data_IF_377730020466
#
_entry.id   IF_377730020466
#
_cell.length_a   1.000
_cell.length_b   1.000
_cell.length_c   1.000
_cell.angle_alpha   90.00
_cell.angle_beta   90.00
_cell.angle_gamma   90.00
#
_symmetry.space_group_name_H-M   'P 1'
#
loop_
_entity.id
_entity.type
_entity.pdbx_description
1 polymer ?
#
# COMPACT_ATOMS: atom_id res chain seq x y z
N UNK A 1 13.87 13.49 11.21
CA UNK A 1 13.46 13.58 9.77
C UNK A 1 14.67 12.70 9.04
N UNK A 2 14.00 12.03 8.09
CA UNK A 2 14.96 11.38 6.98
C UNK A 2 14.15 11.46 5.82
N UNK A 3 15.04 12.48 5.20
CA UNK A 3 14.62 13.02 4.11
C UNK A 3 15.24 12.22 2.57
N UNK A 4 14.51 10.58 2.78
CA UNK A 4 15.38 9.85 1.35
C UNK A 4 14.54 9.39 0.75
N UNK A 5 13.32 10.05 0.29
CA UNK A 5 12.62 9.94 -0.42
C UNK A 5 12.16 11.11 -1.05
N UNK A 6 12.12 11.53 -2.45
CA UNK A 6 11.97 12.29 -3.28
C UNK A 6 10.59 12.95 -3.45
N UNK A 7 10.24 12.63 -2.31
CA UNK A 7 8.25 13.38 -2.00
C UNK A 7 8.29 13.64 -0.86
N UNK A 8 8.15 15.20 -0.67
CA UNK A 8 7.27 15.71 0.26
C UNK A 8 6.15 15.39 0.71
N UNK A 9 5.52 14.36 1.36
CA UNK A 9 4.68 13.39 2.20
C UNK A 9 4.12 14.55 3.22
N UNK A 10 2.73 14.98 3.27
CA UNK A 10 2.20 15.71 4.20
C UNK A 10 1.74 15.15 5.28
N UNK A 11 2.49 15.65 6.35
CA UNK A 11 2.43 15.13 8.29
C UNK A 11 1.05 14.30 8.50
N UNK A 12 1.20 13.03 8.65
CA UNK A 12 -0.34 12.03 9.36
C UNK A 12 -0.56 11.16 7.44
N UNK A 13 0.72 10.85 7.04
CA UNK A 13 -0.33 10.11 5.72
C UNK A 13 0.17 8.37 6.00
N UNK A 14 0.00 7.92 6.53
CA UNK A 14 0.32 6.27 7.10
C UNK A 14 -0.34 5.63 6.07
N UNK A 15 -1.13 6.60 5.19
CA UNK A 15 -2.05 5.80 4.06
C UNK A 15 -1.45 6.23 2.62
N UNK A 16 -0.18 6.44 2.64
CA UNK A 16 0.47 6.83 1.43
C UNK A 16 1.76 6.04 1.18
N UNK A 17 1.60 4.65 1.66
CA UNK A 17 2.80 3.64 1.49
C UNK A 17 1.81 2.81 0.41
N UNK A 18 1.03 2.96 -0.55
CA UNK A 18 0.69 2.02 -1.39
C UNK A 18 1.40 0.82 -1.67
N UNK A 19 2.55 0.19 -1.72
CA UNK A 19 3.20 -1.10 -1.26
C UNK A 19 2.64 -1.50 0.30
N UNK A 20 3.18 -0.78 0.98
CA UNK A 20 2.63 -1.36 2.37
C UNK A 20 0.98 -2.07 2.55
N UNK A 21 0.21 -1.26 2.37
CA UNK A 21 -1.08 -1.34 2.22
C UNK A 21 -1.52 -2.13 1.21
N UNK A 22 -1.67 -2.79 0.08
CA UNK A 22 -1.37 -3.43 -0.64
C UNK A 22 -1.15 -4.36 -0.20
N UNK A 23 0.18 -4.65 0.12
CA UNK A 23 0.87 -6.00 0.68
C UNK A 23 0.43 -6.62 1.97
N UNK A 24 -0.11 -5.84 2.62
CA UNK A 24 -0.51 -6.44 3.89
C UNK A 24 -1.95 -6.87 3.98
N UNK A 25 -2.20 -6.09 3.10
CA UNK A 25 -3.82 -6.53 2.44
C UNK A 25 -4.20 -7.96 2.18
N UNK A 26 -2.68 -8.03 0.68
CA UNK A 26 -2.62 -9.44 0.03
C UNK A 26 -2.68 -10.67 0.56
N UNK A 27 -1.90 -10.38 1.52
CA UNK A 27 -0.94 -11.27 2.71
C UNK A 27 -1.82 -12.06 3.40
N UNK A 28 -2.34 -10.94 3.99
CA UNK A 28 -4.06 -11.20 5.47
C UNK A 28 -4.94 -12.02 4.69
N UNK A 29 -5.42 -11.56 3.13
CA UNK A 29 -6.26 -12.19 2.61
C UNK A 29 -6.06 -13.85 2.32
N UNK A 30 -4.39 -13.85 2.04
CA UNK A 30 -4.09 -15.24 1.35
C UNK A 30 -3.46 -16.17 2.55
N UNK A 31 -3.17 -15.54 3.11
CA UNK A 31 -2.54 -16.21 4.27
C UNK A 31 -3.70 -17.08 5.45
N UNK A 32 -4.78 -15.92 5.55
CA UNK A 32 -5.93 -16.40 6.75
C UNK A 32 -6.60 -16.85 6.15
N UNK A 33 -7.15 -17.26 4.81
CA UNK A 33 -8.12 -18.16 3.98
C UNK A 33 -7.96 -19.21 4.34
N UNK A 34 -6.77 -19.62 4.93
CA UNK A 34 -6.34 -21.36 4.67
C UNK A 34 -5.95 -21.71 6.58
N UNK A 35 -6.57 -20.77 7.38
CA UNK A 35 -6.24 -20.75 8.56
C UNK A 35 -5.08 -21.70 9.40
N UNK A 36 -3.79 -21.40 8.81
CA UNK A 36 -2.88 -21.72 9.56
C UNK A 36 -2.41 -22.02 10.97
N UNK A 37 -2.14 -23.54 11.24
CA UNK A 37 -2.22 -24.41 12.39
C UNK A 37 -0.46 -23.90 13.31
N UNK A 38 -0.04 -23.58 12.12
CA UNK A 38 1.48 -23.49 12.93
C UNK A 38 2.28 -22.51 12.07
N UNK A 39 3.33 -22.09 12.71
CA UNK A 39 4.15 -20.51 12.56
C UNK A 39 4.95 -20.97 11.43
N UNK A 40 5.35 -22.57 11.23
CA UNK A 40 5.80 -22.76 9.80
C UNK A 40 5.18 -22.94 8.52
N UNK A 41 3.94 -22.86 8.66
CA UNK A 41 3.09 -23.03 7.80
C UNK A 41 2.70 -21.38 7.35
N UNK A 42 2.92 -20.72 8.51
CA UNK A 42 2.11 -19.31 8.54
C UNK A 42 3.75 -18.76 7.52
N UNK A 43 4.42 -19.25 7.76
CA UNK A 43 6.25 -18.55 7.04
C UNK A 43 6.20 -19.22 5.60
N UNK A 44 5.54 -20.15 5.31
CA UNK A 44 5.76 -20.84 3.95
C UNK A 44 4.64 -20.46 3.61
N UNK A 45 3.02 -20.17 3.24
CA UNK A 45 2.25 -19.50 3.00
C UNK A 45 2.60 -17.93 2.92
N UNK A 46 3.26 -17.34 3.58
CA UNK A 46 3.76 -15.81 3.57
C UNK A 46 4.42 -15.64 2.31
N UNK A 47 5.81 -16.93 2.16
CA UNK A 47 6.79 -17.26 0.86
C UNK A 47 5.72 -17.36 -0.20
N UNK A 48 4.99 -18.32 -0.40
CA UNK A 48 4.19 -18.50 -1.56
C UNK A 48 3.44 -17.14 -2.23
N UNK A 49 2.93 -16.15 -0.58
CA UNK A 49 1.86 -15.52 -1.30
C UNK A 49 2.81 -14.30 -1.53
N UNK A 50 4.23 -14.15 -1.30
CA UNK A 50 4.89 -13.49 -1.85
C UNK A 50 5.23 -13.38 -3.33
N UNK A 51 5.99 -14.97 -3.94
CA UNK A 51 6.20 -15.31 -4.40
C UNK A 51 4.75 -15.01 -5.91
N UNK A 52 3.85 -15.32 -5.64
CA UNK A 52 2.92 -15.18 -6.22
C UNK A 52 2.26 -13.54 -6.71
N UNK A 53 3.01 -13.31 -6.31
CA UNK A 53 2.89 -11.94 -6.70
C UNK A 53 3.39 -11.07 -7.32
N UNK A 54 2.63 -11.19 -9.39
CA UNK A 54 3.20 -10.52 -10.67
C UNK A 54 3.41 -9.32 -10.27
N UNK A 55 4.90 -8.42 -10.91
CA UNK A 55 5.23 -7.69 -11.04
C UNK A 55 4.39 -6.26 -11.58
N UNK A 56 3.05 -6.68 -12.25
CA UNK A 56 2.23 -5.85 -12.33
C UNK A 56 1.46 -5.42 -12.07
N UNK A 57 1.21 -5.97 -10.74
CA UNK A 57 -0.16 -5.79 -9.63
C UNK A 57 0.80 -4.60 -9.05
N UNK A 58 2.15 -4.45 -7.88
CA UNK A 58 2.48 -2.80 -7.52
C UNK A 58 2.63 -2.00 -8.37
N UNK A 59 2.96 -2.30 -9.57
CA UNK A 59 2.61 -0.90 -10.74
C UNK A 59 1.39 -0.31 -10.76
N UNK A 60 0.45 -1.27 -11.14
CA UNK A 60 -0.90 -0.44 -10.73
C UNK A 60 -1.42 0.07 -9.87
N UNK A 61 -0.79 -0.56 -8.67
CA UNK A 61 -0.94 -0.17 -7.48
C UNK A 61 -0.42 1.29 -6.66
N UNK A 62 0.96 1.37 -7.44
CA UNK A 62 1.36 2.84 -7.34
C UNK A 62 1.10 3.74 -8.47
N UNK A 63 0.53 3.64 -9.64
CA UNK A 63 -0.62 4.14 -10.21
C UNK A 63 -1.98 4.90 -9.60
N UNK A 64 -2.75 3.53 -9.27
CA UNK A 64 -3.50 4.00 -8.21
C UNK A 64 -3.34 5.04 -7.15
N UNK A 65 -2.59 5.00 -6.35
CA UNK A 65 -1.83 6.03 -5.88
C UNK A 65 -1.34 7.24 -6.07
N UNK A 66 -1.06 7.20 -7.06
CA UNK A 66 -0.37 8.69 -7.40
C UNK A 66 -1.67 9.70 -8.42
N UNK A 67 -2.78 8.30 -8.76
CA UNK A 67 -4.12 8.92 -8.99
C UNK A 67 -4.70 9.92 -7.35
N UNK A 68 -4.75 8.65 -6.50
CA UNK A 68 -5.62 9.34 -5.47
C UNK A 68 -4.63 10.52 -4.84
N UNK A 69 -3.55 10.53 -4.55
CA UNK A 69 -2.28 11.64 -4.41
C UNK A 69 -2.70 12.69 -5.21
N UNK A 70 -2.87 12.58 -6.41
CA UNK A 70 -3.02 13.83 -7.38
C UNK A 70 -4.26 14.25 -7.00
N UNK A 71 -5.69 13.68 -6.70
CA UNK A 71 -6.97 13.71 -6.24
C UNK A 71 -7.27 14.39 -4.97
N UNK A 72 -6.12 13.76 -3.86
CA UNK A 72 -6.01 15.01 -2.59
C UNK A 72 -5.36 16.15 -2.41
N UNK A 73 -4.75 16.34 -3.34
CA UNK A 73 -3.55 17.62 -3.58
C UNK A 73 -4.99 18.32 -4.30
N UNK A 74 -5.68 18.15 -5.36
CA UNK A 74 -6.74 18.68 -6.26
C UNK A 74 -7.85 19.22 -5.14
N UNK A 75 -8.19 18.47 -3.90
CA UNK A 75 -9.68 18.32 -3.46
C UNK A 75 -8.98 19.30 -1.82
N UNK A 76 -7.50 19.47 -1.90
CA UNK A 76 -6.94 20.32 -1.19
C UNK A 76 -6.77 21.93 -1.79
N UNK A 77 -6.89 22.06 -2.95
CA UNK A 77 -6.88 23.12 -3.48
C UNK A 77 -8.62 23.71 -3.20
N UNK A 78 -9.38 23.03 -3.74
CA UNK A 78 -10.75 23.38 -3.83
C UNK A 78 -11.11 23.89 -2.37
N UNK A 79 -10.62 23.36 -1.34
CA UNK A 79 -11.16 23.87 0.06
C UNK A 79 -10.95 25.06 0.74
N UNK A 80 -9.46 25.27 -0.28
CA UNK A 80 -8.46 26.87 0.20
C UNK A 80 -9.31 27.84 -0.54
N UNK A 81 -10.06 27.68 -2.06
CA UNK A 81 -11.21 28.50 -2.76
C UNK A 81 -11.77 29.08 -2.26
N UNK A 82 -12.54 28.33 -1.07
CA UNK A 82 -13.85 28.67 -0.80
C UNK A 82 -13.68 29.28 0.73
N UNK A 83 -12.89 29.55 0.91
CA UNK A 83 -12.59 30.61 2.13
C UNK A 83 -12.20 32.07 1.77
#
# INVERSE_FOLDING_TARGET
MSKRGDIDWPPRSPDLTPPHFFLWGYLKSKVYSSKPQTTEELKAKIRSAIAAIVPEMPEKVMENAAKRAHFALANKVIRKRRK
#
